data_IF_709979698437
#
_entry.id   IF_709979698437
#
_cell.length_a   1.000
_cell.length_b   1.000
_cell.length_c   1.000
_cell.angle_alpha   90.00
_cell.angle_beta   90.00
_cell.angle_gamma   90.00
#
_symmetry.space_group_name_H-M   'P 1'
#
loop_
_entity.id
_entity.type
_entity.pdbx_description
1 polymer ?
#
# COMPACT_ATOMS: atom_id res chain seq x y z
N UNK A 1 18.67 -15.85 -1.57
CA UNK A 1 20.19 -15.90 -1.32
C UNK A 1 20.56 -16.85 -1.49
N UNK A 2 20.58 -18.06 -1.01
CA UNK A 2 20.72 -19.30 -1.61
C UNK A 2 21.33 -19.77 -3.15
N UNK A 3 20.58 -19.13 -4.20
CA UNK A 3 21.00 -19.37 -5.49
C UNK A 3 22.02 -18.69 -6.23
N UNK A 4 22.35 -17.21 -5.47
CA UNK A 4 23.27 -16.60 -5.89
C UNK A 4 24.95 -16.86 -5.63
N UNK A 5 24.88 -18.04 -4.24
CA UNK A 5 26.06 -18.24 -4.13
C UNK A 5 25.78 -18.99 -4.65
N UNK A 6 25.86 -20.19 -5.61
CA UNK A 6 26.04 -21.01 -6.63
C UNK A 6 26.30 -20.51 -7.57
N UNK A 7 26.36 -18.77 -8.05
CA UNK A 7 26.83 -18.53 -9.32
C UNK A 7 28.09 -18.24 -9.51
N UNK A 8 28.63 -17.51 -7.98
CA UNK A 8 30.02 -16.93 -7.72
C UNK A 8 30.85 -18.57 -7.78
N UNK A 9 30.47 -19.28 -7.12
CA UNK A 9 31.23 -20.86 -7.33
C UNK A 9 31.33 -21.51 -8.49
N UNK A 10 30.62 -21.31 -9.54
CA UNK A 10 30.49 -21.61 -10.92
C UNK A 10 31.27 -21.07 -11.71
N UNK A 11 31.54 -19.59 -11.73
CA UNK A 11 32.70 -19.29 -12.17
C UNK A 11 34.04 -19.11 -12.22
N UNK A 12 34.29 -19.82 -10.73
CA UNK A 12 35.88 -20.18 -10.72
C UNK A 12 36.09 -21.42 -11.31
N UNK A 13 34.65 -22.50 -11.85
CA UNK A 13 35.14 -23.34 -12.41
C UNK A 13 35.25 -23.15 -13.56
N UNK A 14 35.22 -22.05 -14.23
CA UNK A 14 35.16 -22.06 -15.99
C UNK A 14 36.19 -20.99 -16.76
N UNK A 15 37.04 -20.43 -15.44
CA UNK A 15 37.88 -19.89 -15.76
C UNK A 15 37.79 -17.96 -16.28
N UNK A 16 36.45 -17.64 -15.61
CA UNK A 16 36.24 -16.26 -15.88
C UNK A 16 36.78 -15.68 -14.70
N UNK A 17 37.88 -15.38 -14.75
CA UNK A 17 38.35 -14.29 -13.37
C UNK A 17 39.21 -13.12 -13.70
N UNK A 18 39.02 -11.82 -13.33
CA UNK A 18 39.77 -10.89 -13.67
C UNK A 18 40.85 -10.27 -12.42
N UNK A 19 41.55 -9.28 -12.73
CA UNK A 19 42.35 -8.54 -11.58
C UNK A 19 42.00 -7.48 -10.68
N UNK A 20 40.92 -7.36 -11.05
CA UNK A 20 39.65 -6.54 -10.13
C UNK A 20 39.62 -6.54 -9.02
N UNK A 21 40.43 -6.09 -7.41
CA UNK A 21 40.31 -6.79 -6.70
C UNK A 21 38.99 -6.51 -5.96
N UNK A 22 38.19 -5.79 -6.70
CA UNK A 22 36.44 -5.08 -6.17
C UNK A 22 36.07 -6.13 -7.07
N UNK A 23 36.14 -7.10 -7.89
CA UNK A 23 35.17 -7.63 -8.82
C UNK A 23 35.15 -8.94 -7.95
N UNK A 24 33.87 -9.83 -8.15
CA UNK A 24 33.61 -10.87 -7.03
C UNK A 24 34.89 -12.32 -7.42
N UNK A 25 34.78 -12.47 -8.80
CA UNK A 25 35.41 -13.16 -9.30
C UNK A 25 37.25 -12.69 -9.32
N UNK A 26 37.71 -11.86 -8.48
CA UNK A 26 38.77 -11.57 -8.34
C UNK A 26 39.70 -12.53 -8.51
N UNK A 27 41.25 -12.69 -9.80
CA UNK A 27 41.97 -14.05 -9.26
C UNK A 27 43.20 -13.25 -9.67
N UNK A 28 44.30 -13.95 -9.30
CA UNK A 28 45.91 -13.19 -9.13
C UNK A 28 46.42 -14.17 -9.98
N UNK A 29 45.94 -15.10 -10.71
CA UNK A 29 46.61 -15.79 -11.64
C UNK A 29 45.55 -17.05 -12.36
N UNK A 30 45.31 -17.53 -13.70
CA UNK A 30 44.63 -18.16 -14.29
C UNK A 30 43.35 -17.33 -15.19
N UNK A 31 44.54 -15.49 -15.18
CA UNK A 31 42.75 -15.29 -15.97
C UNK A 31 42.73 -15.14 -17.32
N UNK A 32 41.49 -15.87 -18.10
CA UNK A 32 41.44 -15.97 -19.51
C UNK A 32 41.14 -15.09 -20.18
N UNK A 33 40.25 -13.92 -19.12
CA UNK A 33 39.89 -12.21 -19.99
C UNK A 33 39.39 -11.46 -18.96
N UNK A 34 40.46 -10.19 -18.60
CA UNK A 34 40.24 -9.21 -17.54
C UNK A 34 39.19 -8.18 -17.75
N UNK A 35 38.16 -8.43 -18.93
CA UNK A 35 37.12 -7.67 -19.51
C UNK A 35 35.92 -8.29 -18.74
N UNK A 36 36.17 -9.50 -18.22
CA UNK A 36 35.17 -10.19 -18.01
C UNK A 36 35.13 -10.43 -16.04
N UNK A 37 35.14 -9.12 -15.41
CA UNK A 37 34.74 -8.85 -14.07
C UNK A 37 33.24 -8.78 -14.29
N UNK A 38 33.03 -9.93 -13.12
CA UNK A 38 31.66 -9.86 -12.23
C UNK A 38 31.97 -8.82 -10.95
N UNK A 39 30.75 -8.42 -11.41
CA UNK A 39 30.77 -7.16 -9.70
C UNK A 39 29.39 -7.88 -9.25
N UNK A 40 29.04 -7.81 -8.37
CA UNK A 40 27.84 -7.34 -7.49
C UNK A 40 27.06 -6.37 -7.96
N UNK A 41 25.48 -6.50 -7.87
CA UNK A 41 25.13 -4.84 -8.33
C UNK A 41 24.53 -4.40 -7.21
N UNK A 42 25.17 -3.24 -6.92
CA UNK A 42 24.96 -1.69 -5.67
C UNK A 42 23.40 -1.94 -6.01
N UNK A 43 22.86 -1.94 -4.98
CA UNK A 43 21.04 -1.47 -4.91
C UNK A 43 21.23 -0.14 -3.86
N UNK A 44 20.62 0.92 -4.39
CA UNK A 44 20.17 2.17 -4.07
C UNK A 44 18.71 2.40 -3.36
N UNK A 45 19.01 3.94 -3.02
CA UNK A 45 17.57 4.80 -2.94
C UNK A 45 17.33 5.88 -3.69
N UNK A 46 16.97 5.84 -4.83
CA UNK A 46 16.55 7.06 -5.99
C UNK A 46 15.72 8.28 -5.35
N UNK A 47 15.05 8.10 -4.33
CA UNK A 47 14.70 9.03 -4.17
C UNK A 47 14.99 10.25 -3.30
N UNK A 48 14.50 11.41 -3.75
CA UNK A 48 15.27 12.30 -3.23
C UNK A 48 14.47 13.28 -1.73
N UNK A 49 14.13 12.29 -1.44
CA UNK A 49 13.01 12.32 0.36
C UNK A 49 13.77 11.75 1.20
N UNK A 50 14.13 10.38 0.77
CA UNK A 50 15.26 9.67 1.98
C UNK A 50 16.11 9.94 2.44
N UNK A 51 16.25 9.83 3.86
CA UNK A 51 17.85 10.40 4.17
C UNK A 51 18.76 9.81 3.27
N UNK A 52 18.88 8.11 2.74
CA UNK A 52 20.03 7.85 2.47
C UNK A 52 19.47 7.58 0.75
N UNK A 53 19.26 8.88 -0.15
CA UNK A 53 19.23 8.94 -1.16
C UNK A 53 20.48 9.14 -1.65
N UNK A 54 21.14 8.69 -2.86
CA UNK A 54 21.78 9.09 -3.70
C UNK A 54 21.75 10.09 -4.59
N UNK A 55 21.98 11.11 -4.80
CA UNK A 55 21.70 12.34 -6.16
C UNK A 55 22.65 11.78 -7.10
N UNK A 56 24.19 10.99 -7.37
CA UNK A 56 24.32 10.82 -8.52
C UNK A 56 25.54 9.32 -8.36
N UNK A 57 25.09 8.29 -9.00
CA UNK A 57 26.20 7.19 -8.78
C UNK A 57 27.32 7.22 -9.24
N UNK A 58 28.27 6.70 -8.71
CA UNK A 58 29.52 6.80 -8.98
C UNK A 58 29.86 6.00 -10.64
N UNK A 59 29.48 6.83 -11.28
CA UNK A 59 30.47 6.31 -12.69
C UNK A 59 31.71 5.67 -12.63
N UNK A 60 32.04 4.25 -13.74
CA UNK A 60 34.17 4.42 -13.81
C UNK A 60 34.20 3.07 -12.90
N UNK A 61 33.33 2.75 -12.01
CA UNK A 61 33.23 1.42 -11.04
C UNK A 61 32.93 0.38 -11.79
N UNK A 62 32.65 0.12 -13.05
CA UNK A 62 32.20 -1.47 -13.46
C UNK A 62 31.46 -1.69 -12.79
N UNK A 63 30.95 -1.58 -12.10
CA UNK A 63 29.80 -1.99 -11.21
C UNK A 63 28.04 -1.82 -11.94
N UNK A 64 26.87 -2.64 -11.72
CA UNK A 64 25.68 -2.53 -12.34
C UNK A 64 25.25 -1.79 -10.96
N UNK A 65 24.66 -0.39 -11.08
CA UNK A 65 23.74 0.30 -10.15
C UNK A 65 22.20 0.20 -10.19
N UNK A 66 21.34 -0.43 -9.22
CA UNK A 66 19.75 -0.63 -9.55
C UNK A 66 19.53 0.42 -7.94
N UNK A 67 18.18 0.90 -8.92
CA UNK A 67 17.27 1.78 -7.77
C UNK A 67 16.02 0.16 -7.22
N UNK A 68 16.68 0.66 -6.06
CA UNK A 68 14.85 -0.13 -5.34
C UNK A 68 14.38 0.83 -4.08
N UNK A 69 13.54 0.80 -4.25
CA UNK A 69 12.09 1.75 -3.20
C UNK A 69 12.82 0.95 -1.69
N UNK A 70 12.80 -0.20 -1.90
CA UNK A 70 13.13 -1.05 -0.18
C UNK A 70 13.69 -0.67 0.41
N UNK A 71 15.08 0.20 -0.26
CA UNK A 71 16.17 0.30 0.18
C UNK A 71 16.78 1.55 0.84
N UNK A 72 15.15 2.74 0.54
CA UNK A 72 14.74 4.28 1.06
C UNK A 72 14.53 3.99 2.46
N UNK A 73 15.53 4.84 3.28
CA UNK A 73 15.40 4.99 4.33
C UNK A 73 14.68 6.53 4.94
N UNK A 74 13.51 6.18 5.53
CA UNK A 74 12.79 7.77 5.64
C UNK A 74 13.04 7.89 7.30
N UNK A 75 13.18 9.27 7.43
CA UNK A 75 12.88 9.90 8.98
C UNK A 75 11.04 10.53 9.31
N UNK A 76 10.55 9.29 9.95
CA UNK A 76 9.29 9.73 10.59
C UNK A 76 9.46 10.40 11.44
N UNK A 77 9.21 11.80 11.20
CA UNK A 77 8.23 12.62 12.21
C UNK A 77 6.55 12.49 12.90
N UNK A 78 6.93 12.21 13.91
CA UNK A 78 5.96 11.39 14.83
C UNK A 78 5.37 12.09 16.21
N UNK A 79 4.04 11.99 16.47
CA UNK A 79 3.09 12.64 17.88
C UNK A 79 3.90 11.39 18.47
N UNK A 80 4.46 12.50 19.81
CA UNK A 80 4.84 11.22 21.35
C UNK A 80 3.77 11.66 22.67
N UNK A 81 2.72 12.52 22.29
CA UNK A 81 1.53 12.41 23.34
C UNK A 81 0.94 11.87 23.59
N UNK A 82 0.92 10.94 24.24
CA UNK A 82 -0.03 9.75 24.78
C UNK A 82 -1.70 9.63 24.50
N UNK A 83 -1.87 10.92 24.32
CA UNK A 83 -3.44 11.42 24.62
C UNK A 83 -3.75 11.83 23.04
N UNK A 84 -2.77 11.85 22.40
CA UNK A 84 -3.28 12.11 20.22
C UNK A 84 -4.03 11.11 20.17
N UNK A 85 -4.63 11.59 18.98
CA UNK A 85 -5.20 10.07 18.30
C UNK A 85 -3.67 9.44 17.60
N UNK A 86 -3.10 10.30 16.95
CA UNK A 86 -1.93 9.38 16.43
C UNK A 86 -0.44 9.27 16.65
N UNK A 87 -1.12 8.87 18.04
CA UNK A 87 0.54 8.76 19.21
C UNK A 87 1.35 8.04 18.25
N UNK A 88 2.80 8.11 18.13
CA UNK A 88 3.40 7.03 17.69
C UNK A 88 4.54 6.74 18.28
N UNK A 89 5.00 6.05 19.48
CA UNK A 89 6.41 6.31 19.80
C UNK A 89 7.61 5.42 19.14
N UNK A 90 7.14 4.94 18.00
CA UNK A 90 8.24 4.33 17.35
C UNK A 90 9.06 5.43 15.98
N UNK A 91 8.24 6.65 16.41
CA UNK A 91 9.06 7.72 15.03
C UNK A 91 10.16 8.14 15.73
N UNK A 92 11.07 8.45 13.96
CA UNK A 92 12.52 8.59 14.40
C UNK A 92 12.44 9.80 14.97
N UNK A 93 11.75 10.57 15.02
CA UNK A 93 11.73 12.38 15.41
C UNK A 93 10.28 12.22 15.68
N UNK A 94 9.96 13.16 16.70
CA UNK A 94 8.97 14.13 17.91
C UNK A 94 8.58 14.85 17.38
N UNK A 95 7.36 15.24 17.02
CA UNK A 95 6.86 16.78 17.18
C UNK A 95 5.70 17.21 17.59
N UNK A 96 5.07 17.79 18.56
CA UNK A 96 4.09 18.48 18.92
C UNK A 96 3.14 18.86 18.25
N UNK A 97 3.50 19.42 17.26
CA UNK A 97 2.71 20.25 16.00
C UNK A 97 2.28 18.75 15.18
N UNK A 98 2.76 17.59 14.86
CA UNK A 98 2.24 16.83 14.49
C UNK A 98 0.89 15.41 14.93
N UNK A 99 0.83 16.02 16.42
CA UNK A 99 0.01 15.29 17.28
C UNK A 99 -1.73 15.87 16.86
N UNK A 100 -2.85 15.21 16.43
CA UNK A 100 -4.05 15.37 16.45
C UNK A 100 -5.06 14.55 17.23
N UNK A 101 -5.72 15.48 18.01
CA UNK A 101 -6.66 15.42 19.11
C UNK A 101 -8.09 15.73 18.17
N UNK A 102 -9.04 14.72 18.08
CA UNK A 102 -10.16 14.31 18.01
C UNK A 102 -10.67 15.45 19.38
N UNK A 103 -11.88 16.04 19.09
CA UNK A 103 -12.50 16.66 19.67
C UNK A 103 -13.96 17.99 18.88
N UNK A 104 -14.41 18.64 19.75
CA UNK A 104 -15.41 19.64 19.15
C UNK A 104 -14.81 21.44 19.05
N UNK A 105 -14.38 21.51 18.01
CA UNK A 105 -13.92 22.47 17.12
C UNK A 105 -14.74 24.02 17.22
N UNK A 106 -15.90 23.56 17.84
CA UNK A 106 -17.13 24.87 17.23
C UNK A 106 -16.81 25.29 18.90
N UNK A 107 -16.39 26.52 18.98
CA UNK A 107 -16.37 27.63 19.96
C UNK A 107 -17.91 28.15 20.58
N UNK A 108 -19.09 27.59 19.90
CA UNK A 108 -20.68 27.82 20.28
C UNK A 108 -21.12 26.38 20.81
N UNK A 109 -20.26 25.34 21.42
CA UNK A 109 -20.83 24.10 21.63
C UNK A 109 -20.12 24.23 22.86
N UNK A 110 -21.41 23.32 23.72
CA UNK A 110 -21.06 23.25 25.30
C UNK A 110 -19.70 22.51 25.72
N UNK A 111 -19.98 21.46 24.78
CA UNK A 111 -18.70 20.72 24.98
C UNK A 111 -17.34 21.69 23.90
N UNK A 112 -16.96 22.37 23.48
CA UNK A 112 -16.26 22.90 22.80
C UNK A 112 -14.77 22.47 23.36
N UNK A 113 -13.44 21.93 22.79
CA UNK A 113 -12.31 21.48 22.85
C UNK A 113 -11.62 22.21 22.33
N UNK A 114 -10.81 23.41 22.76
CA UNK A 114 -9.68 24.40 22.58
C UNK A 114 -8.61 23.53 21.92
N UNK A 115 -8.05 21.92 22.48
CA UNK A 115 -7.32 21.53 22.18
C UNK A 115 -7.87 20.49 20.78
N UNK A 116 -8.80 20.30 20.01
CA UNK A 116 -8.67 19.67 19.30
C UNK A 116 -8.72 20.26 18.03
N UNK A 117 -7.81 19.57 17.27
CA UNK A 117 -7.39 19.50 16.18
C UNK A 117 -7.93 19.73 14.86
N UNK A 118 -9.00 18.47 14.73
CA UNK A 118 -10.20 18.35 14.51
C UNK A 118 -11.62 17.81 14.36
N UNK A 119 -12.52 18.32 14.18
CA UNK A 119 -13.96 18.22 14.39
C UNK A 119 -14.40 16.65 14.04
N UNK A 120 -14.59 15.91 15.39
CA UNK A 120 -14.73 14.66 15.49
C UNK A 120 -16.29 13.85 15.42
N UNK A 121 -17.02 15.38 15.62
CA UNK A 121 -18.56 14.92 15.23
C UNK A 121 -19.09 14.83 16.65
N UNK A 122 -18.28 15.22 17.78
CA UNK A 122 -19.21 15.26 18.98
C UNK A 122 -19.52 16.01 20.02
N UNK A 123 -19.47 17.32 19.21
CA UNK A 123 -19.94 18.85 19.47
C UNK A 123 -21.40 18.33 19.81
N UNK A 124 -21.75 18.88 21.44
CA UNK A 124 -23.29 19.48 21.80
C UNK A 124 -23.61 20.46 21.66
N UNK A 125 -25.08 20.83 21.63
CA UNK A 125 -25.24 21.99 21.93
C UNK A 125 -26.79 22.20 22.27
N UNK A 126 -26.59 23.07 23.14
CA UNK A 126 -27.82 23.41 24.15
C UNK A 126 -29.07 23.87 23.32
N UNK A 127 -29.18 23.88 22.21
CA UNK A 127 -30.24 24.61 21.26
C UNK A 127 -30.55 23.82 19.64
N UNK A 128 -30.95 22.82 19.57
CA UNK A 128 -31.16 21.75 18.44
C UNK A 128 -32.29 22.49 17.80
N UNK A 129 -31.24 23.87 16.88
CA UNK A 129 -32.69 24.57 16.07
C UNK A 129 -32.29 25.76 14.88
N UNK A 130 -32.74 26.01 14.13
CA UNK A 130 -32.20 26.95 12.62
C UNK A 130 -32.76 28.23 13.41
N UNK A 131 -31.17 29.31 13.03
CA UNK A 131 -31.75 30.97 13.24
C UNK A 131 -32.50 30.77 11.57
N UNK A 132 -31.92 30.03 10.90
CA UNK A 132 -33.63 30.07 9.84
C UNK A 132 -34.72 30.09 9.84
N UNK A 133 -35.54 31.44 9.49
CA UNK A 133 -37.09 31.52 9.82
C UNK A 133 -37.83 30.45 9.12
N UNK A 134 -37.36 30.05 7.55
CA UNK A 134 -37.78 29.39 6.90
C UNK A 134 -37.78 27.25 7.39
N UNK A 135 -36.90 27.42 8.23
CA UNK A 135 -36.70 26.13 8.72
C UNK A 135 -37.71 25.44 9.60
N UNK A 136 -38.53 24.00 9.56
CA UNK A 136 -39.06 23.44 9.93
C UNK A 136 -39.14 23.64 11.74
N UNK A 137 -37.64 23.75 12.20
CA UNK A 137 -37.10 24.26 13.92
C UNK A 137 -36.45 25.30 13.88
N UNK A 138 -37.00 26.16 13.36
CA UNK A 138 -36.59 27.88 13.54
C UNK A 138 -37.29 27.90 14.56
N UNK A 139 -35.95 28.91 15.31
CA UNK A 139 -36.40 29.72 16.70
C UNK A 139 -35.32 30.82 17.09
N UNK A 140 -35.88 31.90 17.20
CA UNK A 140 -35.53 33.33 17.53
C UNK A 140 -34.39 33.19 18.27
N UNK A 141 -34.32 32.07 19.47
CA UNK A 141 -33.58 32.65 20.73
C UNK A 141 -32.10 31.52 20.62
N UNK A 142 -32.10 30.70 19.21
CA UNK A 142 -31.19 30.33 18.43
C UNK A 142 -30.18 31.29 17.99
N UNK A 143 -28.79 31.31 18.14
CA UNK A 143 -27.48 31.71 17.51
C UNK A 143 -26.32 30.88 16.52
N UNK A 144 -26.90 30.21 16.39
CA UNK A 144 -25.89 29.17 15.42
C UNK A 144 -27.15 28.57 14.36
N UNK A 145 -26.68 28.54 12.89
CA UNK A 145 -27.50 28.15 11.51
C UNK A 145 -27.52 26.66 11.58
N UNK A 146 -28.46 26.05 10.85
CA UNK A 146 -28.70 24.32 10.69
C UNK A 146 -27.42 24.16 9.91
N UNK A 147 -26.99 24.73 9.15
CA UNK A 147 -25.87 24.63 8.11
C UNK A 147 -24.21 23.62 9.09
N UNK A 148 -24.56 23.86 10.54
CA UNK A 148 -24.13 23.24 11.36
C UNK A 148 -23.88 21.61 11.14
N UNK A 149 -25.08 21.11 10.64
CA UNK A 149 -24.81 20.25 10.38
C UNK A 149 -24.33 19.39 9.17
N UNK A 150 -23.96 19.71 8.49
CA UNK A 150 -22.70 19.00 7.29
C UNK A 150 -21.96 19.02 8.43
N UNK A 151 -21.44 17.88 8.77
CA UNK A 151 -20.32 17.33 9.08
C UNK A 151 -19.36 17.57 8.62
N UNK A 152 -17.83 18.50 8.54
CA UNK A 152 -17.08 18.93 7.75
C UNK A 152 -16.45 17.60 6.44
N UNK A 153 -16.68 17.62 5.56
CA UNK A 153 -16.45 16.58 4.73
C UNK A 153 -15.31 15.62 5.52
N UNK A 154 -15.49 14.35 5.78
CA UNK A 154 -14.14 13.63 6.50
C UNK A 154 -12.93 13.86 5.91
N UNK A 155 -11.98 13.89 5.94
CA UNK A 155 -10.94 14.02 5.62
C UNK A 155 -10.99 12.98 4.42
N UNK A 156 -10.39 13.35 3.11
CA UNK A 156 -10.32 12.67 2.20
C UNK A 156 -10.11 11.00 2.23
N UNK A 157 -11.21 9.99 1.90
CA UNK A 157 -10.78 8.68 2.63
C UNK A 157 -9.04 8.72 1.20
N UNK A 158 -8.47 7.97 2.50
CA UNK A 158 -7.00 7.54 1.44
C UNK A 158 -7.60 6.80 0.15
N UNK A 159 -6.82 6.96 -0.58
CA UNK A 159 -7.55 6.60 -1.97
C UNK A 159 -8.08 5.35 -1.86
N UNK A 160 -8.70 3.97 -2.22
CA UNK A 160 -9.08 2.79 -2.16
C UNK A 160 -8.00 2.09 -2.82
N UNK A 161 -7.43 1.50 -1.62
CA UNK A 161 -6.59 0.64 -2.70
C UNK A 161 -6.75 -0.33 -3.68
N UNK A 162 -5.81 -0.06 -4.67
CA UNK A 162 -6.17 -0.06 -6.07
C UNK A 162 -6.92 -2.00 -5.79
N UNK A 163 -7.79 -2.44 -6.87
CA UNK A 163 -8.25 -3.83 -6.66
C UNK A 163 -7.14 -4.70 -6.63
N UNK A 164 -7.09 -5.78 -6.10
CA UNK A 164 -5.71 -7.08 -6.10
C UNK A 164 -5.88 -7.12 -7.47
N UNK A 165 -4.70 -7.37 -8.33
CA UNK A 165 -4.49 -7.70 -9.82
C UNK A 165 -4.98 -9.22 -10.10
N UNK A 166 -5.39 -9.04 -11.02
CA UNK A 166 -6.08 -10.50 -11.37
C UNK A 166 -5.02 -11.61 -11.02
N UNK A 167 -5.86 -12.27 -10.73
CA UNK A 167 -4.73 -13.87 -10.53
C UNK A 167 -4.53 -14.22 -11.93
N UNK A 168 -2.87 -14.73 -11.67
CA UNK A 168 -1.76 -15.10 -12.79
C UNK A 168 -2.99 -16.05 -13.63
N UNK A 169 -2.67 -15.57 -15.16
CA UNK A 169 -3.24 -16.87 -15.95
C UNK A 169 -3.00 -17.89 -16.11
N UNK A 170 -4.07 -19.09 -15.89
CA UNK A 170 -3.31 -20.72 -15.91
C UNK A 170 -2.36 -20.58 -16.43
N UNK A 171 -0.88 -21.57 -16.21
CA UNK A 171 0.56 -21.47 -16.87
C UNK A 171 -0.24 -22.50 -18.22
N UNK A 172 0.34 -22.02 -19.31
CA UNK A 172 0.02 -23.10 -20.81
C UNK A 172 0.12 -24.51 -20.26
N UNK A 173 -1.02 -25.86 -20.18
CA UNK A 173 -0.37 -27.23 -20.24
C UNK A 173 0.81 -27.15 -21.00
N UNK A 174 1.87 -28.31 -20.47
CA UNK A 174 3.36 -28.35 -20.51
C UNK A 174 3.25 -29.01 -21.89
N UNK A 175 4.05 -28.74 -22.88
CA UNK A 175 3.64 -29.46 -23.99
C UNK A 175 4.27 -30.87 -23.67
N UNK A 176 2.87 -31.64 -25.20
CA UNK A 176 3.20 -32.66 -25.27
C UNK A 176 4.74 -33.38 -24.80
N UNK A 177 4.75 -34.54 -24.04
CA UNK A 177 6.30 -35.04 -24.72
C UNK A 177 6.32 -35.46 -25.42
N UNK A 178 7.59 -35.12 -26.21
CA UNK A 178 8.31 -35.56 -27.35
C UNK A 178 8.03 -37.11 -27.69
N UNK A 179 7.62 -37.40 -28.82
CA UNK A 179 7.57 -38.85 -28.95
C UNK A 179 8.65 -40.13 -28.50
N UNK A 180 8.58 -40.81 -28.00
CA UNK A 180 10.08 -42.02 -27.92
C UNK A 180 10.78 -42.01 -28.79
N UNK A 181 11.81 -42.24 -28.82
CA UNK A 181 12.85 -42.44 -29.98
C UNK A 181 12.59 -43.65 -30.69
N UNK A 182 12.08 -43.78 -31.93
CA UNK A 182 11.73 -45.14 -32.61
C UNK A 182 12.35 -46.33 -32.08
N UNK A 183 11.88 -47.50 -31.56
CA UNK A 183 12.88 -48.41 -31.09
C UNK A 183 13.72 -49.07 -32.25
N UNK A 184 15.12 -49.63 -31.93
CA UNK A 184 15.60 -50.11 -33.11
C UNK A 184 15.29 -51.53 -33.43
N UNK A 185 14.79 -51.43 -34.71
CA UNK A 185 14.36 -52.69 -35.05
C UNK A 185 15.28 -54.02 -34.76
N UNK A 186 15.31 -54.76 -34.00
CA UNK A 186 15.37 -55.91 -33.37
C UNK A 186 14.67 -57.56 -34.42
N UNK A 187 15.41 -58.34 -35.01
CA UNK A 187 14.58 -59.30 -35.39
C UNK A 187 13.86 -60.15 -35.05
N UNK A 188 13.15 -60.61 -35.61
CA UNK A 188 12.05 -61.29 -35.59
C UNK A 188 12.28 -62.96 -34.40
N UNK A 189 10.93 -63.16 -33.74
CA UNK A 189 11.40 -64.16 -32.86
C UNK A 189 11.93 -65.42 -32.54
N UNK A 190 12.52 -66.37 -32.21
CA UNK A 190 12.06 -67.66 -32.32
C UNK A 190 11.49 -68.14 -31.11
N UNK A 191 10.57 -68.97 -31.51
CA UNK A 191 9.51 -70.17 -30.39
C UNK A 191 9.72 -70.07 -29.15
N UNK A 192 8.28 -70.12 -28.53
CA UNK A 192 8.08 -69.98 -27.10
C UNK A 192 8.02 -71.33 -26.70
N UNK A 193 8.49 -71.37 -24.99
CA UNK A 193 8.52 -72.06 -24.28
C UNK A 193 7.14 -72.17 -23.38
N UNK A 194 6.95 -72.94 -22.76
CA UNK A 194 5.37 -73.40 -22.39
C UNK A 194 5.26 -72.58 -20.97
N UNK A 195 3.74 -72.49 -20.93
CA UNK A 195 3.28 -71.30 -20.12
C UNK A 195 2.87 -71.86 -18.54
N UNK A 196 3.16 -71.18 -17.51
CA UNK A 196 3.12 -71.47 -16.40
C UNK A 196 2.08 -70.27 -15.80
N UNK A 197 1.05 -71.18 -15.18
CA UNK A 197 -0.41 -70.92 -14.71
C UNK A 197 -0.63 -69.69 -13.44
N UNK A 198 -1.02 -68.64 -14.12
CA UNK A 198 -1.23 -66.84 -13.40
C UNK A 198 -1.68 -67.27 -12.33
N UNK A 199 -1.43 -66.77 -10.84
CA UNK A 199 -2.30 -66.47 -10.05
C UNK A 199 -3.70 -66.26 -10.22
N UNK A 200 -4.86 -65.91 -9.76
CA UNK A 200 -6.18 -65.24 -10.13
C UNK A 200 -5.67 -63.89 -9.25
N UNK A 201 -6.64 -63.06 -9.49
CA UNK A 201 -6.60 -61.42 -8.81
C UNK A 201 -7.77 -61.50 -7.72
N UNK A 202 -7.16 -60.93 -6.86
CA UNK A 202 -7.76 -60.51 -5.77
C UNK A 202 -9.58 -59.55 -6.08
N UNK A 203 -10.01 -59.95 -5.26
CA UNK A 203 -11.47 -59.59 -5.07
C UNK A 203 -11.37 -57.95 -5.08
N UNK A 204 -12.60 -56.89 -5.39
CA UNK A 204 -12.84 -55.95 -5.70
C UNK A 204 -12.88 -54.89 -4.36
N UNK A 205 -12.49 -54.19 -4.04
CA UNK A 205 -12.44 -53.44 -2.63
C UNK A 205 -14.34 -53.01 -2.75
N UNK A 206 -15.01 -52.86 -1.63
CA UNK A 206 -16.09 -52.07 -1.72
C UNK A 206 -16.18 -50.67 -1.61
N UNK A 207 -17.07 -50.44 -2.17
CA UNK A 207 -17.44 -48.57 -2.71
C UNK A 207 -17.35 -47.80 -1.54
N UNK A 208 -16.70 -46.61 -1.18
CA UNK A 208 -16.47 -45.61 -0.16
C UNK A 208 -18.25 -45.39 0.57
N UNK A 209 -18.40 -44.77 1.28
CA UNK A 209 -19.53 -44.28 1.98
C UNK A 209 -20.11 -42.93 1.94
N UNK A 210 -21.60 -42.98 1.12
CA UNK A 210 -21.81 -42.11 0.77
C UNK A 210 -21.95 -40.05 1.87
N UNK A 211 -21.39 -39.00 0.72
CA UNK A 211 -21.37 -37.59 1.40
C UNK A 211 -22.77 -37.60 2.06
N UNK A 212 -22.73 -37.03 3.61
CA UNK A 212 -23.51 -36.12 4.16
C UNK A 212 -24.51 -35.04 3.15
N UNK A 213 -25.44 -35.01 3.41
CA UNK A 213 -26.64 -34.04 2.63
C UNK A 213 -26.22 -32.87 2.61
N UNK A 214 -26.75 -32.21 1.92
CA UNK A 214 -25.99 -30.10 1.75
C UNK A 214 -26.83 -29.64 2.81
N UNK A 215 -26.12 -28.78 3.43
CA UNK A 215 -26.91 -27.31 3.95
C UNK A 215 -28.16 -26.85 3.20
N UNK A 216 -29.17 -26.03 4.19
CA UNK A 216 -30.29 -25.27 3.15
C UNK A 216 -29.27 -23.95 2.16
N UNK A 217 -29.75 -23.60 0.70
CA UNK A 217 -29.44 -22.02 0.34
C UNK A 217 -30.06 -21.52 1.19
N UNK A 218 -28.90 -20.10 1.92
CA UNK A 218 -29.23 -18.79 2.43
C UNK A 218 -30.28 -17.91 1.38
N UNK A 219 -30.96 -17.51 2.54
CA UNK A 219 -31.95 -16.46 2.19
C UNK A 219 -31.48 -15.35 1.23
N UNK A 220 -32.10 -15.03 0.17
CA UNK A 220 -31.43 -13.40 -0.90
C UNK A 220 -31.33 -12.53 0.09
N UNK A 221 -30.26 -11.85 0.26
CA UNK A 221 -30.25 -10.41 0.88
C UNK A 221 -31.43 -9.39 0.54
N UNK A 222 -31.74 -8.34 0.99
CA UNK A 222 -32.78 -7.64 0.69
C UNK A 222 -32.59 -6.42 -0.31
N UNK A 223 -33.24 -6.13 -1.09
CA UNK A 223 -32.97 -5.42 -2.50
C UNK A 223 -32.91 -3.86 -1.66
N UNK A 224 -32.05 -3.14 -2.98
CA UNK A 224 -31.18 -2.28 -2.32
C UNK A 224 -32.29 -0.60 -2.44
N UNK A 225 -32.25 0.28 -1.67
CA UNK A 225 -32.95 1.17 -1.64
C UNK A 225 -33.42 1.99 -3.04
N UNK A 226 -34.45 2.54 -3.61
CA UNK A 226 -34.48 3.32 -4.50
C UNK A 226 -33.51 4.68 -4.66
N UNK A 227 -33.00 5.04 -5.57
CA UNK A 227 -32.34 5.94 -6.03
C UNK A 227 -32.54 7.63 -5.66
N UNK A 228 -31.94 7.99 -5.08
CA UNK A 228 -32.46 9.48 -5.41
C UNK A 228 -32.69 10.56 -6.46
N UNK A 229 -33.68 11.34 -6.08
CA UNK A 229 -33.99 12.18 -7.30
C UNK A 229 -32.67 13.16 -7.74
N UNK A 230 -32.84 13.68 -9.38
CA UNK A 230 -31.34 14.42 -9.81
C UNK A 230 -31.88 15.82 -8.99
N UNK A 231 -30.44 16.43 -9.27
CA UNK A 231 -30.42 17.80 -8.48
C UNK A 231 -30.85 18.87 -9.37
N UNK A 232 -31.42 19.78 -8.80
CA UNK A 232 -32.08 20.72 -9.27
C UNK A 232 -30.95 21.79 -9.91
N UNK A 233 -31.09 22.29 -11.50
CA UNK A 233 -30.08 23.26 -11.76
C UNK A 233 -29.89 24.46 -10.72
N UNK A 234 -28.72 24.91 -10.94
CA UNK A 234 -28.29 26.09 -10.34
C UNK A 234 -29.00 27.32 -10.85
N UNK A 235 -29.19 28.51 -9.87
CA UNK A 235 -29.61 29.74 -10.32
C UNK A 235 -28.79 30.52 -11.11
N UNK A 236 -28.68 31.64 -11.92
CA UNK A 236 -27.88 32.37 -13.11
C UNK A 236 -27.20 33.03 -12.41
N UNK A 237 -25.71 33.23 -12.59
CA UNK A 237 -24.80 34.14 -12.31
C UNK A 237 -25.02 35.34 -12.07
N UNK A 238 -24.74 35.89 -11.03
CA UNK A 238 -24.65 37.75 -11.53
C UNK A 238 -24.37 38.40 -12.08
N UNK A 239 -24.20 39.54 -13.09
CA UNK A 239 -23.60 40.37 -13.95
C UNK A 239 -22.40 40.38 -13.10
N UNK A 240 -21.19 40.70 -14.56
CA UNK A 240 -19.74 41.55 -13.72
C UNK A 240 -19.53 42.58 -13.15
N UNK A 241 -18.91 43.35 -12.49
CA UNK A 241 -18.56 44.83 -12.53
C UNK A 241 -17.91 45.47 -13.64
N UNK A 242 -18.59 46.77 -13.54
CA UNK A 242 -17.89 47.62 -15.06
C UNK A 242 -16.66 48.23 -14.47
N UNK A 243 -15.73 47.60 -15.40
CA UNK A 243 -13.98 48.14 -15.77
C UNK A 243 -14.10 49.82 -16.05
N UNK A 244 -13.16 50.19 -15.33
CA UNK A 244 -12.68 51.84 -15.46
C UNK A 244 -11.24 51.94 -16.69
N UNK A 245 -11.48 53.24 -17.46
CA UNK A 245 -10.09 52.74 -18.43
C UNK A 245 -9.03 52.76 -17.94
N UNK A 246 -8.66 52.76 -19.39
CA UNK A 246 -7.04 51.91 -19.50
C UNK A 246 -5.87 52.85 -19.68
N UNK A 247 -5.21 52.66 -18.30
CA UNK A 247 -3.48 53.21 -18.98
C UNK A 247 -2.30 52.78 -19.78
N UNK A 248 -1.61 53.85 -20.15
CA UNK A 248 -0.56 53.43 -21.32
C UNK A 248 -0.16 52.45 -21.58
N UNK A 249 0.46 51.47 -22.27
CA UNK A 249 1.14 50.30 -22.50
C UNK A 249 2.37 50.68 -22.18
N UNK A 250 3.05 49.61 -20.74
CA UNK A 250 4.10 49.45 -20.60
C UNK A 250 5.17 49.05 -22.03
N UNK A 251 6.53 48.92 -21.96
CA UNK A 251 7.25 48.56 -23.24
C UNK A 251 7.47 46.94 -23.36
N UNK A 252 7.95 46.94 -24.37
CA UNK A 252 7.91 45.25 -24.81
C UNK A 252 9.16 44.62 -24.07
N UNK A 253 8.81 43.03 -23.63
CA UNK A 253 9.94 42.63 -23.26
C UNK A 253 10.62 41.80 -24.22
N UNK A 254 12.00 42.33 -23.88
CA UNK A 254 13.31 41.64 -24.23
C UNK A 254 13.21 40.15 -24.50
N UNK A 255 13.83 39.43 -25.89
CA UNK A 255 13.76 38.27 -26.56
C UNK A 255 14.50 37.52 -25.54
N UNK A 256 14.55 36.26 -25.22
CA UNK A 256 14.69 35.34 -25.09
C UNK A 256 16.46 34.83 -25.55
N UNK A 257 16.89 33.51 -24.41
CA UNK A 257 18.55 33.37 -25.07
C UNK A 257 18.17 32.24 -26.11
N UNK A 258 18.99 31.94 -26.96
CA UNK A 258 18.62 30.37 -27.61
C UNK A 258 19.19 29.53 -27.34
N UNK A 259 18.01 28.59 -26.55
CA UNK A 259 18.47 26.71 -26.48
C UNK A 259 17.37 26.36 -27.17
N UNK A 260 17.60 25.51 -28.04
CA UNK A 260 17.01 24.50 -29.19
C UNK A 260 15.95 23.41 -27.79
N UNK A 261 15.25 23.24 -28.74
CA UNK A 261 14.59 22.04 -28.38
C UNK A 261 14.76 21.03 -28.56
N UNK A 262 15.32 19.37 -28.32
CA UNK A 262 15.61 18.57 -28.50
C UNK A 262 15.77 17.40 -27.49
N UNK A 263 14.70 16.37 -27.15
CA UNK A 263 14.92 15.46 -26.57
C UNK A 263 14.73 15.07 -24.87
N UNK A 264 13.40 15.21 -24.46
CA UNK A 264 12.67 14.87 -23.00
C UNK A 264 12.48 13.35 -23.32
N UNK A 265 12.61 12.64 -22.94
CA UNK A 265 12.25 10.46 -23.09
C UNK A 265 10.64 10.74 -22.31
N UNK A 266 9.63 10.11 -22.84
CA UNK A 266 8.24 9.90 -22.29
C UNK A 266 8.33 9.65 -20.78
N UNK A 267 7.75 10.32 -19.73
CA UNK A 267 7.45 9.96 -18.18
C UNK A 267 6.59 8.96 -18.16
N UNK A 268 7.05 7.07 -18.22
CA UNK A 268 6.12 6.44 -17.57
C UNK A 268 5.53 6.32 -16.42
N UNK A 269 4.20 5.52 -16.42
CA UNK A 269 3.14 5.36 -14.81
C UNK A 269 3.67 5.37 -13.74
N UNK A 270 3.18 5.89 -12.96
CA UNK A 270 3.92 5.76 -11.39
C UNK A 270 4.10 4.22 -10.42
N UNK A 271 4.67 3.75 -9.96
CA UNK A 271 4.34 2.58 -8.88
C UNK A 271 3.34 2.07 -8.54
N UNK A 272 2.79 0.87 -8.29
CA UNK A 272 1.94 0.67 -7.02
C UNK A 272 1.82 0.88 -5.89
N UNK A 273 0.84 0.97 -4.67
CA UNK A 273 0.85 1.63 -3.22
C UNK A 273 1.11 -0.17 -2.98
N UNK A 274 1.68 0.22 -1.17
CA UNK A 274 2.09 -0.55 -0.60
C UNK A 274 0.60 -0.84 0.43
N UNK A 275 0.61 -2.68 0.75
CA UNK A 275 -0.67 -2.92 1.29
C UNK A 275 -0.89 -2.54 2.54
N UNK A 276 -2.02 -2.28 3.45
CA UNK A 276 -2.59 -1.63 4.58
C UNK A 276 -2.40 -2.78 5.51
N UNK A 277 -2.04 -1.96 7.13
CA UNK A 277 -1.24 -3.11 8.04
C UNK A 277 -2.54 -3.41 8.55
N UNK A 278 -2.36 -4.88 9.27
CA UNK A 278 -3.45 -5.43 9.40
C UNK A 278 -4.05 -5.24 11.04
N UNK A 279 -5.29 -5.12 11.33
CA UNK A 279 -5.99 -4.92 12.07
C UNK A 279 -5.22 -5.62 13.68
N UNK A 280 -4.88 -4.45 14.79
CA UNK A 280 -4.93 -5.11 15.89
C UNK A 280 -5.69 -5.86 16.62
N UNK A 281 -5.27 -6.88 17.64
CA UNK A 281 -6.06 -7.87 18.20
C UNK A 281 -6.96 -6.92 19.39
N UNK A 282 -8.32 -7.26 20.02
CA UNK A 282 -9.11 -6.80 20.32
C UNK A 282 -8.33 -6.83 22.10
N UNK A 283 -8.60 -5.71 22.82
CA UNK A 283 -8.07 -5.52 23.88
C UNK A 283 -8.89 -6.08 24.88
N UNK A 284 -7.59 -6.83 26.28
CA UNK A 284 -8.30 -7.74 27.13
C UNK A 284 -9.41 -6.52 28.02
N UNK A 285 -10.48 -7.03 28.56
CA UNK A 285 -11.44 -6.21 29.40
C UNK A 285 -10.49 -5.68 30.96
N UNK A 286 -10.64 -4.24 31.31
CA UNK A 286 -10.12 -4.11 32.50
C UNK A 286 -10.07 -4.74 33.58
N UNK A 287 -9.22 -4.48 34.66
CA UNK A 287 -9.17 -4.44 35.55
C UNK A 287 -9.97 -4.25 36.70
N UNK A 288 -10.28 -4.95 38.02
CA UNK A 288 -11.60 -4.48 38.49
C UNK A 288 -11.02 -3.27 39.91
N UNK A 289 -11.09 -2.64 40.12
CA UNK A 289 -10.36 -1.36 40.81
C UNK A 289 -10.28 -1.82 42.23
N UNK A 290 -9.26 -1.28 42.90
CA UNK A 290 -8.56 -1.81 44.07
C UNK A 290 -9.59 -1.47 45.32
N UNK A 291 -10.00 -2.39 46.21
CA UNK A 291 -10.48 -2.11 46.99
C UNK A 291 -10.50 -1.27 48.26
N UNK A 292 -11.32 -0.68 48.77
CA UNK A 292 -11.13 0.73 49.75
C UNK A 292 -10.50 -0.08 51.20
N UNK A 293 -9.58 0.89 51.96
CA UNK A 293 -8.77 0.23 53.07
C UNK A 293 -10.10 0.28 53.88
N UNK A 294 -10.01 -0.32 55.10
CA UNK A 294 -10.40 -1.32 56.48
C UNK A 294 -10.44 0.46 57.30
N UNK A 295 -11.20 0.75 58.19
CA UNK A 295 -11.78 1.56 58.97
C UNK A 295 -10.53 1.87 60.26
N UNK A 296 -10.51 2.50 60.65
CA UNK A 296 -9.69 2.95 61.63
C UNK A 296 -10.58 2.64 63.25
N UNK A 297 -9.50 1.54 64.02
CA UNK A 297 -10.55 1.57 65.78
C UNK A 297 -10.59 2.47 66.45
N UNK A 298 -11.89 2.62 67.29
CA UNK A 298 -12.28 3.47 68.27
C UNK A 298 -10.91 4.04 68.77
N UNK A 299 -10.81 4.87 69.66
CA UNK A 299 -10.02 5.54 70.54
C UNK A 299 -10.28 4.74 71.59
N UNK A 300 -9.32 4.25 72.46
CA UNK A 300 -9.58 3.32 73.81
C UNK A 300 -9.29 4.48 75.13
#
# INVERSE_FOLDING_TARGET
MRTLLLAAAAAVAAGQSCQDTTAENFATSNIRDDSLCAYEPVYYCADSSATNYLASIPTGTGKDYFARVWMCEYTLTACMDSTADNYFPQGDLHDQSKCSFGGCTNPDAINYDSSATYHDGSCQYDKVGCTDPNAANYNSAFTVSCQAFTPPSPPPSPPASPPPPPPPSPSPPPPPPSPPPSPPTSPAPSSPPPSLPQPSPPPPSPPPPSPPPFPPPSLPPPAPPPSPPPPTPPPPSPPPPDTPSPFPPSPPPFPPPPWSPGAMPPFGPPPPSPPPPSPPPPSAPPSPPPSPPPPSPPPS
#
